data_IF_897225620303
#
_entry.id   IF_897225620303
#
_cell.length_a   1.000
_cell.length_b   1.000
_cell.length_c   1.000
_cell.angle_alpha   90.00
_cell.angle_beta   90.00
_cell.angle_gamma   90.00
#
_symmetry.space_group_name_H-M   'P 1'
#
loop_
_entity.id
_entity.type
_entity.pdbx_description
1 polymer ?
#
# COMPACT_ATOMS: atom_id res chain seq x y z
N UNK A 1 3.80 -20.80 -22.77
CA UNK A 1 4.24 -20.48 -21.18
C UNK A 1 4.12 -18.69 -20.89
N UNK A 2 2.89 -18.03 -20.97
CA UNK A 2 3.20 -16.80 -20.67
C UNK A 2 4.25 -16.15 -19.55
N UNK A 3 4.78 -15.64 -19.67
CA UNK A 3 6.06 -15.33 -18.34
C UNK A 3 5.02 -15.40 -16.86
N UNK A 4 5.32 -15.38 -15.97
CA UNK A 4 4.26 -15.07 -14.57
C UNK A 4 4.64 -13.97 -14.64
N UNK A 5 3.24 -13.45 -13.74
CA UNK A 5 3.13 -11.79 -13.11
C UNK A 5 4.55 -12.18 -12.27
N UNK A 6 5.12 -10.47 -12.05
CA UNK A 6 6.29 -10.32 -11.24
C UNK A 6 5.44 -9.08 -10.52
N UNK A 7 5.21 -8.75 -9.04
CA UNK A 7 5.34 -7.79 -8.52
C UNK A 7 6.57 -7.61 -7.71
N UNK A 8 6.78 -6.29 -7.70
CA UNK A 8 7.75 -5.67 -7.36
C UNK A 8 7.46 -5.74 -5.66
N UNK A 9 8.11 -5.54 -4.79
CA UNK A 9 7.90 -5.12 -3.24
C UNK A 9 8.99 -4.34 -2.76
N UNK A 10 8.78 -3.33 -2.70
CA UNK A 10 9.48 -2.62 -1.92
C UNK A 10 10.29 -2.44 -1.04
N UNK A 11 11.73 -2.67 -0.82
CA UNK A 11 12.40 -3.54 0.43
C UNK A 11 13.62 -2.96 0.96
N UNK A 12 13.33 -1.35 1.11
CA UNK A 12 14.38 -0.24 2.01
C UNK A 12 13.77 -0.15 3.26
N UNK A 13 12.40 -0.61 3.48
CA UNK A 13 12.01 -0.55 4.87
C UNK A 13 11.12 -1.33 5.57
N UNK A 14 10.48 -1.64 6.18
CA UNK A 14 9.36 -2.43 6.73
C UNK A 14 9.24 -3.83 6.64
N UNK A 15 7.77 -3.99 6.49
CA UNK A 15 7.55 -6.22 6.52
C UNK A 15 7.45 -6.69 5.55
N UNK A 16 8.72 -6.25 4.13
CA UNK A 16 8.59 -6.48 2.81
C UNK A 16 8.42 -7.80 2.43
N UNK A 17 8.84 -8.94 3.62
CA UNK A 17 9.40 -10.23 3.56
C UNK A 17 8.16 -11.15 3.94
N UNK A 18 7.13 -10.06 4.48
CA UNK A 18 5.74 -10.77 5.10
C UNK A 18 4.53 -10.70 3.68
N UNK A 19 4.72 -9.35 2.89
CA UNK A 19 4.10 -9.05 1.78
C UNK A 19 4.43 -10.15 0.49
N UNK A 20 6.06 -10.72 0.79
CA UNK A 20 6.54 -11.73 -0.23
C UNK A 20 5.29 -12.88 -0.16
N UNK A 21 5.17 -13.41 1.09
CA UNK A 21 4.73 -14.54 1.41
C UNK A 21 3.54 -14.19 1.46
N UNK A 22 2.50 -13.41 1.66
CA UNK A 22 1.10 -12.96 0.86
C UNK A 22 0.93 -13.04 -0.47
N UNK A 23 1.81 -12.32 -1.37
CA UNK A 23 1.89 -12.46 -3.21
C UNK A 23 1.98 -14.02 -3.05
N UNK A 24 3.03 -14.48 -2.87
CA UNK A 24 3.25 -16.07 -3.24
C UNK A 24 2.00 -17.15 -3.09
N UNK A 25 1.32 -16.38 -1.61
CA UNK A 25 0.28 -17.68 -1.90
C UNK A 25 -0.95 -16.99 -2.79
N UNK A 26 -0.75 -16.23 -3.57
CA UNK A 26 -2.02 -15.30 -4.77
C UNK A 26 -1.18 -16.12 -5.94
N UNK A 27 -0.15 -16.99 -6.13
CA UNK A 27 0.15 -17.57 -7.09
C UNK A 27 1.08 -16.21 -7.92
N UNK A 28 1.60 -15.47 -7.67
CA UNK A 28 2.50 -14.45 -8.25
C UNK A 28 3.89 -14.47 -7.87
N UNK A 29 4.48 -14.63 -9.23
CA UNK A 29 6.16 -14.05 -8.50
C UNK A 29 6.31 -12.49 -7.74
N UNK A 30 7.56 -12.57 -7.19
CA UNK A 30 7.86 -11.18 -6.40
C UNK A 30 9.41 -11.09 -6.49
N UNK A 31 9.77 -10.18 -6.58
CA UNK A 31 10.82 -9.18 -6.65
C UNK A 31 11.29 -8.33 -5.41
N UNK A 32 12.43 -8.51 -4.89
CA UNK A 32 12.64 -7.25 -3.51
C UNK A 32 13.36 -5.86 -4.65
N UNK A 33 12.97 -4.71 -4.33
CA UNK A 33 12.82 -3.30 -5.25
C UNK A 33 13.47 -2.48 -4.26
N UNK A 34 15.02 -2.25 -4.30
CA UNK A 34 15.75 -1.52 -3.62
C UNK A 34 16.58 -0.45 -4.64
N UNK A 35 17.08 -0.93 -6.03
CA UNK A 35 17.17 -0.06 -6.85
C UNK A 35 16.66 0.24 -8.21
N UNK A 36 16.35 1.74 -8.76
CA UNK A 36 15.85 1.71 -10.09
C UNK A 36 15.42 0.35 -10.83
N UNK A 37 16.95 -0.07 -11.30
CA UNK A 37 17.19 -1.42 -12.29
C UNK A 37 15.95 -2.42 -11.78
N UNK A 38 15.76 -2.47 -10.75
CA UNK A 38 14.86 -3.63 -10.04
C UNK A 38 13.20 -3.88 -10.45
N UNK A 39 13.09 -2.28 -10.57
CA UNK A 39 11.89 -2.36 -11.36
C UNK A 39 11.64 -2.97 -12.69
N UNK A 40 12.96 -3.30 -13.74
CA UNK A 40 12.75 -3.91 -14.70
C UNK A 40 12.03 -4.81 -14.80
N UNK A 41 11.05 -5.04 -15.42
CA UNK A 41 10.32 -6.55 -15.74
C UNK A 41 9.21 -6.54 -14.47
N UNK A 42 8.87 -5.68 -13.48
CA UNK A 42 7.92 -5.51 -12.64
C UNK A 42 6.46 -5.06 -13.03
N UNK A 43 5.63 -6.05 -13.06
CA UNK A 43 4.27 -5.33 -13.35
C UNK A 43 3.71 -4.97 -12.24
N UNK A 44 3.80 -5.01 -11.41
CA UNK A 44 2.90 -4.01 -10.06
C UNK A 44 3.38 -3.74 -8.84
N UNK A 45 3.46 -2.99 -7.91
CA UNK A 45 4.58 -2.46 -6.76
C UNK A 45 3.86 -3.09 -5.69
N UNK A 46 4.28 -2.92 -4.73
CA UNK A 46 3.57 -2.97 -3.07
C UNK A 46 4.65 -1.69 -2.30
N UNK A 47 4.37 -1.19 -1.64
CA UNK A 47 4.74 -0.03 -0.91
C UNK A 47 4.29 -0.67 0.75
N UNK A 48 5.47 -0.89 1.34
CA UNK A 48 5.48 -1.89 2.38
C UNK A 48 4.81 -0.75 3.98
N UNK A 49 3.96 -0.85 4.80
CA UNK A 49 3.99 -0.20 6.31
C UNK A 49 5.63 -0.13 6.89
N UNK A 50 5.66 1.01 7.69
CA UNK A 50 7.16 1.45 8.40
C UNK A 50 7.10 2.99 8.85
N UNK A 51 8.19 3.70 8.89
CA UNK A 51 7.98 5.05 9.35
C UNK A 51 8.56 5.82 7.89
N UNK A 52 7.04 6.72 7.46
CA UNK A 52 6.87 7.33 6.05
C UNK A 52 8.05 8.22 6.26
N UNK A 53 8.73 9.32 6.58
CA UNK A 53 9.29 10.24 6.39
C UNK A 53 10.86 9.41 5.94
N UNK A 54 11.10 8.42 6.48
CA UNK A 54 12.37 7.23 6.25
C UNK A 54 12.58 6.87 5.49
N UNK A 55 10.94 6.23 4.93
CA UNK A 55 11.49 5.72 3.61
C UNK A 55 11.00 6.40 2.23
N UNK A 56 10.22 8.02 2.69
CA UNK A 56 10.70 9.04 1.55
C UNK A 56 12.08 9.56 1.56
N UNK A 57 12.62 9.71 2.50
CA UNK A 57 14.02 9.37 2.01
C UNK A 57 15.18 8.82 1.51
N UNK A 58 14.45 7.38 1.84
CA UNK A 58 15.84 6.32 1.56
C UNK A 58 15.07 6.47 -0.25
N UNK A 59 13.74 6.94 -0.68
CA UNK A 59 13.40 6.77 -1.66
C UNK A 59 14.28 7.78 -2.64
N UNK A 60 14.26 8.84 -1.73
CA UNK A 60 14.89 10.05 -2.81
C UNK A 60 16.75 9.67 -3.29
N UNK A 61 17.20 9.24 -1.51
CA UNK A 61 18.73 8.93 -1.61
C UNK A 61 19.17 7.78 -2.87
N UNK A 62 18.35 6.88 -2.97
CA UNK A 62 18.74 5.57 -3.62
C UNK A 62 18.03 6.13 -5.34
N UNK A 63 17.43 7.38 -5.78
CA UNK A 63 16.89 7.46 -7.28
C UNK A 63 15.40 6.53 -7.47
N UNK A 64 15.10 5.83 -6.47
CA UNK A 64 13.63 5.30 -6.31
C UNK A 64 12.44 5.74 -6.71
N UNK A 65 12.84 7.02 -5.72
CA UNK A 65 11.18 7.88 -5.86
C UNK A 65 10.94 8.43 -7.40
N UNK A 66 11.95 9.20 -8.04
CA UNK A 66 11.78 9.37 -9.51
C UNK A 66 11.00 8.08 -10.52
N UNK A 67 12.15 7.20 -10.31
CA UNK A 67 11.87 5.76 -11.30
C UNK A 67 10.09 5.32 -10.61
N UNK A 68 10.05 5.08 -9.42
CA UNK A 68 8.35 4.92 -9.30
C UNK A 68 7.32 5.87 -9.76
N UNK A 69 7.65 7.36 -9.83
CA UNK A 69 6.87 7.93 -9.94
C UNK A 69 6.19 7.74 -11.59
N UNK A 70 7.57 7.71 -12.41
CA UNK A 70 7.40 7.53 -13.83
C UNK A 70 6.64 6.41 -13.82
N UNK A 71 6.39 5.23 -13.58
CA UNK A 71 5.74 4.03 -13.59
C UNK A 71 4.90 4.56 -13.56
N UNK A 72 4.36 4.91 -11.70
CA UNK A 72 3.00 4.93 -11.39
C UNK A 72 2.00 5.84 -12.48
N UNK A 73 2.64 7.26 -13.28
CA UNK A 73 2.34 8.00 -14.07
C UNK A 73 2.33 7.25 -15.42
N UNK A 74 2.81 6.05 -16.07
CA UNK A 74 2.54 4.72 -16.80
C UNK A 74 1.50 4.04 -16.35
N UNK A 75 0.98 4.28 -15.11
CA UNK A 75 -0.45 3.27 -14.80
C UNK A 75 0.08 1.73 -14.36
N UNK A 76 1.26 1.68 -13.40
CA UNK A 76 1.98 0.61 -13.56
C UNK A 76 0.77 0.40 -11.79
N UNK A 77 0.08 -0.87 -11.80
CA UNK A 77 -0.69 -1.22 -10.29
C UNK A 77 0.18 -0.65 -9.12
N UNK A 78 -0.51 0.01 -7.58
CA UNK A 78 -0.17 -0.41 -6.89
C UNK A 78 -0.62 -0.23 -5.47
N UNK A 79 -0.01 -1.11 -4.07
CA UNK A 79 -0.95 -1.04 -3.06
C UNK A 79 0.49 -1.07 -2.45
N UNK A 80 -0.75 0.36 -1.12
CA UNK A 80 0.69 0.84 -0.27
C UNK A 80 -0.55 0.23 1.00
N UNK A 81 0.50 0.11 2.27
CA UNK A 81 -0.31 -0.30 3.49
C UNK A 81 0.03 0.61 4.49
N UNK A 82 0.07 0.94 5.33
CA UNK A 82 -0.06 1.78 6.73
C UNK A 82 0.99 2.89 5.95
N UNK A 83 2.42 3.57 6.32
CA UNK A 83 3.39 4.02 5.59
C UNK A 83 3.15 4.22 3.95
N UNK A 84 2.82 3.35 3.42
CA UNK A 84 2.96 3.23 2.17
C UNK A 84 1.50 4.00 1.52
N UNK A 85 0.25 4.12 1.98
CA UNK A 85 -0.70 4.80 2.22
C UNK A 85 -0.28 6.08 2.30
N UNK A 86 0.51 6.42 2.84
CA UNK A 86 1.07 7.72 3.40
C UNK A 86 1.49 8.50 1.93
N UNK A 87 2.44 7.62 1.77
CA UNK A 87 3.38 7.96 0.15
C UNK A 87 2.89 7.87 -0.79
N UNK A 88 1.14 7.14 -0.88
CA UNK A 88 0.41 7.45 -2.23
C UNK A 88 -0.24 8.64 -2.28
N UNK A 89 -1.00 9.11 -0.94
CA UNK A 89 -1.53 10.43 -0.85
C UNK A 89 -1.60 11.60 -1.50
N UNK A 90 -2.71 12.36 -1.79
CA UNK A 90 -2.47 13.70 -2.13
C UNK A 90 -1.88 14.53 -1.85
N UNK A 91 -2.56 14.38 -0.12
CA UNK A 91 -1.99 15.37 1.15
C UNK A 91 -2.03 14.82 1.94
N UNK A 92 -0.68 15.38 2.76
CA UNK A 92 0.01 14.31 4.32
C UNK A 92 -0.15 15.79 5.00
N UNK A 93 -1.44 15.59 6.00
CA UNK A 93 -1.39 16.82 6.62
C UNK A 93 -0.63 17.16 7.50
N UNK A 94 -0.14 16.32 8.41
CA UNK A 94 0.83 16.21 9.75
C UNK A 94 1.86 15.87 8.90
N UNK A 95 2.42 15.73 7.69
CA UNK A 95 4.08 15.40 7.14
C UNK A 95 5.07 16.61 7.79
N UNK A 96 5.93 16.06 7.29
CA UNK A 96 7.32 16.79 7.62
C UNK A 96 7.43 17.38 6.16
N UNK A 97 8.24 18.42 6.45
CA UNK A 97 8.31 19.49 5.04
C UNK A 97 8.99 19.03 4.41
N UNK A 98 10.14 18.19 4.59
CA UNK A 98 10.95 17.32 3.77
C UNK A 98 10.20 15.94 3.16
N UNK A 99 9.25 15.45 3.33
CA UNK A 99 8.53 14.31 2.78
C UNK A 99 8.09 14.91 1.72
N UNK A 100 8.33 13.43 1.06
CA UNK A 100 7.78 13.36 -0.25
C UNK A 100 6.69 12.23 -0.51
N UNK A 101 5.29 12.38 -1.41
CA UNK A 101 4.56 11.72 -1.52
C UNK A 101 4.39 11.67 -3.27
N UNK A 102 3.99 10.68 -3.84
CA UNK A 102 3.46 10.67 -4.83
C UNK A 102 2.27 11.01 -5.49
N UNK A 103 1.75 11.44 -4.48
CA UNK A 103 0.13 12.22 -5.24
C UNK A 103 -1.33 10.81 -6.28
N UNK A 104 -0.85 10.17 -6.06
CA UNK A 104 -1.01 8.44 -6.89
C UNK A 104 -2.33 8.36 -6.48
N UNK A 105 -3.06 8.56 -5.46
CA UNK A 105 -4.51 8.44 -4.92
C UNK A 105 -4.87 9.71 -4.45
N UNK A 106 -6.25 10.49 -4.93
CA UNK A 106 -6.91 11.77 -4.42
C UNK A 106 -7.37 11.82 -2.91
N UNK A 107 -6.43 11.41 -1.79
CA UNK A 107 -7.02 11.35 -0.57
C UNK A 107 -6.06 12.61 0.47
N UNK A 108 -6.55 12.73 1.21
CA UNK A 108 -5.72 13.52 2.50
C UNK A 108 -5.29 12.61 4.01
N UNK A 109 -4.52 12.72 4.24
CA UNK A 109 -4.40 11.52 5.49
C UNK A 109 -3.68 12.28 6.38
N UNK A 110 -3.68 11.81 7.95
CA UNK A 110 -2.86 12.19 8.72
C UNK A 110 -2.04 11.06 9.02
N UNK A 111 -0.94 11.21 9.69
CA UNK A 111 0.24 10.30 10.15
C UNK A 111 -0.19 9.65 11.20
N UNK A 112 -0.55 10.42 12.44
CA UNK A 112 -0.86 10.12 13.91
C UNK A 112 -1.50 10.44 14.41
N UNK A 113 -2.78 9.87 13.89
CA UNK A 113 -4.37 10.60 14.32
C UNK A 113 -4.92 9.45 15.16
N UNK A 114 -4.25 8.36 15.84
CA UNK A 114 -4.49 7.59 16.76
C UNK A 114 -3.59 8.38 18.14
N UNK A 115 -2.95 9.33 18.61
CA UNK A 115 -2.32 9.70 19.62
C UNK A 115 -0.96 9.00 19.99
N UNK A 116 -0.72 9.15 21.53
CA UNK A 116 1.09 8.97 21.57
C UNK A 116 0.81 6.89 22.23
N UNK A 117 1.45 6.22 21.14
CA UNK A 117 2.05 5.45 21.62
C UNK A 117 1.48 3.96 21.65
N UNK A 118 -0.04 3.49 21.45
CA UNK A 118 -0.39 2.72 22.03
C UNK A 118 -1.17 2.35 21.16
N UNK A 119 -1.90 2.76 20.41
CA UNK A 119 -3.21 2.09 19.65
C UNK A 119 -2.30 1.60 18.35
N UNK A 120 -2.44 0.42 18.40
CA UNK A 120 -2.24 -1.07 17.82
C UNK A 120 -3.29 -1.83 18.65
N UNK A 121 -4.82 -1.77 17.46
CA UNK A 121 -5.65 -2.94 17.64
C UNK A 121 -6.07 -3.83 16.53
N UNK A 122 -6.17 -4.77 16.81
CA UNK A 122 -6.69 -6.37 15.76
C UNK A 122 -8.21 -5.92 15.92
N UNK A 123 -8.99 -5.71 14.75
CA UNK A 123 -10.20 -6.09 14.64
C UNK A 123 -11.06 -6.74 13.20
N UNK A 124 -11.92 -7.37 13.48
CA UNK A 124 -12.52 -8.02 11.93
C UNK A 124 -13.13 -6.69 10.96
N UNK A 125 -12.73 -6.69 9.84
CA UNK A 125 -13.62 -5.39 8.85
C UNK A 125 -14.80 -6.06 7.76
N UNK A 126 -15.64 -5.41 7.48
CA UNK A 126 -16.47 -6.18 6.23
C UNK A 126 -15.13 -5.43 5.19
N UNK A 127 -14.97 -6.11 4.16
CA UNK A 127 -14.52 -5.76 2.77
C UNK A 127 -15.72 -6.01 1.36
N UNK A 128 -15.40 -4.38 0.61
CA UNK A 128 -16.32 -5.38 -0.46
C UNK A 128 -15.01 -5.52 -1.49
N UNK A 129 -15.90 -6.86 -2.18
CA UNK A 129 -15.63 -8.11 -2.86
C UNK A 129 -14.49 -9.01 -2.05
N UNK A 130 -14.86 -9.32 -1.09
CA UNK A 130 -14.52 -10.08 0.09
C UNK A 130 -15.99 -10.85 0.44
N UNK A 131 -16.10 -13.00 0.70
CA UNK A 131 -17.08 -12.91 1.20
C UNK A 131 -17.34 -13.39 2.31
N UNK A 132 -15.95 -13.07 3.23
CA UNK A 132 -15.87 -12.82 4.54
C UNK A 132 -15.80 -12.03 5.26
N UNK A 133 -15.24 -11.76 6.72
CA UNK A 133 -14.68 -10.88 7.01
C UNK A 133 -13.48 -10.82 7.29
N UNK A 134 -12.33 -9.50 6.74
CA UNK A 134 -10.98 -9.97 6.85
C UNK A 134 -10.68 -9.47 8.39
N UNK A 135 -9.48 -10.30 8.98
CA UNK A 135 -8.99 -9.74 10.58
C UNK A 135 -7.50 -8.63 10.03
N UNK A 136 -8.28 -7.14 10.75
CA UNK A 136 -7.17 -6.25 10.35
C UNK A 136 -6.67 -5.93 11.32
N UNK A 137 -4.79 -5.63 11.15
CA UNK A 137 -3.61 -5.45 12.20
C UNK A 137 -3.83 -3.93 12.31
N UNK A 138 -3.80 -3.33 13.19
CA UNK A 138 -3.47 -1.74 13.03
C UNK A 138 -2.51 -1.74 13.65
N UNK A 139 -1.50 -0.84 13.41
CA UNK A 139 0.07 -0.41 14.13
C UNK A 139 -0.11 0.65 14.08
N UNK A 140 -0.54 1.82 14.63
CA UNK A 140 0.12 2.94 14.57
C UNK A 140 -0.62 3.67 13.24
N UNK A 141 -1.52 3.48 13.15
CA UNK A 141 -2.19 3.29 11.57
C UNK A 141 -2.29 5.07 11.23
N UNK A 142 -2.47 5.03 10.08
CA UNK A 142 -2.34 6.85 9.37
C UNK A 142 -4.23 6.66 9.11
N UNK A 143 -4.83 7.65 9.57
CA UNK A 143 -6.42 7.96 9.15
C UNK A 143 -6.61 8.87 7.94
N UNK A 144 -7.38 8.31 6.95
CA UNK A 144 -8.01 9.09 5.50
C UNK A 144 -8.77 10.41 6.28
N UNK A 145 -8.87 10.94 6.26
CA UNK A 145 -9.51 12.24 6.22
C UNK A 145 -10.65 12.80 5.58
N UNK A 146 -9.72 12.33 4.06
CA UNK A 146 -10.73 12.82 3.30
C UNK A 146 -10.52 11.75 2.24
N UNK A 147 -11.52 11.74 0.87
CA UNK A 147 -11.35 10.67 -0.60
C UNK A 147 -11.95 11.90 -1.39
N UNK A 148 -11.18 11.85 -2.58
CA UNK A 148 -11.63 12.44 -3.60
C UNK A 148 -13.43 12.01 -4.22
N UNK A 149 -13.78 12.63 -5.07
CA UNK A 149 -15.03 12.02 -5.74
C UNK A 149 -14.61 10.20 -6.64
N UNK A 150 -13.45 10.25 -7.10
CA UNK A 150 -13.15 9.25 -8.03
C UNK A 150 -12.54 7.73 -7.22
N UNK A 151 -12.47 7.83 -5.53
CA UNK A 151 -11.81 7.23 -4.56
C UNK A 151 -12.96 6.22 -4.29
N UNK A 152 -12.87 5.04 -4.31
CA UNK A 152 -14.17 3.81 -4.13
C UNK A 152 -13.79 2.96 -2.43
N UNK A 153 -14.14 3.36 -1.82
CA UNK A 153 -14.34 2.85 -0.21
C UNK A 153 -14.68 1.77 -0.42
N UNK A 154 -13.32 1.00 0.18
CA UNK A 154 -13.36 -0.62 0.15
C UNK A 154 -13.60 -1.54 1.52
N UNK A 155 -13.50 -0.36 2.28
CA UNK A 155 -13.83 -0.92 4.11
C UNK A 155 -13.78 0.27 5.08
N UNK A 156 -14.42 0.22 5.91
CA UNK A 156 -14.55 1.36 6.94
C UNK A 156 -14.37 0.73 7.95
N UNK A 157 -13.53 1.22 9.09
CA UNK A 157 -14.08 1.03 10.62
C UNK A 157 -14.65 2.33 11.26
N UNK A 158 -15.29 2.25 12.32
CA UNK A 158 -15.72 3.33 13.27
C UNK A 158 -16.22 4.10 12.24
N UNK A 159 -16.39 4.29 11.18
CA UNK A 159 -16.99 5.63 10.14
C UNK A 159 -15.77 5.89 9.15
N UNK A 160 -14.54 5.39 9.71
CA UNK A 160 -13.27 5.78 9.09
C UNK A 160 -13.14 4.85 7.87
N UNK A 161 -12.67 5.56 6.64
CA UNK A 161 -12.07 5.04 5.56
C UNK A 161 -10.76 4.34 5.81
N UNK A 162 -10.12 2.31 5.82
CA UNK A 162 -9.63 2.18 6.04
C UNK A 162 -8.96 1.32 4.89
N UNK A 163 -9.66 1.08 3.51
CA UNK A 163 -9.22 0.61 2.34
C UNK A 163 -9.75 1.26 1.86
N UNK A 164 -8.94 1.43 0.29
CA UNK A 164 -9.81 2.16 -0.59
C UNK A 164 -8.79 2.25 -2.06
N UNK A 165 -9.76 2.83 -3.15
CA UNK A 165 -9.41 2.29 -4.31
C UNK A 165 -9.46 3.24 -5.29
N UNK A 166 -8.73 3.91 -6.03
CA UNK A 166 -8.34 4.75 -6.98
C UNK A 166 -8.00 4.16 -8.82
N UNK A 167 -9.02 3.97 -9.62
CA UNK A 167 -8.08 3.16 -10.60
C UNK A 167 -7.18 1.73 -10.33
N UNK A 168 -5.56 1.90 -10.67
CA UNK A 168 -4.89 0.94 -10.37
C UNK A 168 -4.30 0.86 -8.71
N UNK A 169 -4.63 1.87 -8.32
CA UNK A 169 -4.07 2.58 -6.28
C UNK A 169 -4.37 1.94 -5.62
N UNK A 170 -4.49 0.90 -4.81
CA UNK A 170 -4.91 0.46 -3.32
C UNK A 170 -4.32 0.92 -2.65
N UNK A 171 -5.32 1.08 -1.57
CA UNK A 171 -4.40 2.01 -0.34
C UNK A 171 -4.88 1.11 1.14
N UNK A 172 -4.53 0.94 1.97
CA UNK A 172 -4.78 0.11 3.35
C UNK A 172 -4.28 0.86 4.43
N UNK A 173 -4.90 1.16 5.54
CA UNK A 173 -4.42 1.59 6.87
C UNK A 173 -3.98 0.74 7.72
N UNK A 174 -4.18 -0.24 7.49
CA UNK A 174 -3.96 -1.56 8.29
C UNK A 174 -2.42 -2.21 7.53
N UNK A 175 -1.68 -3.64 8.12
CA UNK A 175 -1.32 -4.57 7.98
C UNK A 175 -1.73 -5.90 7.33
N UNK A 176 -2.20 -5.92 6.31
CA UNK A 176 -2.88 -6.93 5.68
C UNK A 176 -1.42 -7.94 5.34
N UNK A 177 -0.49 -7.69 5.69
CA UNK A 177 0.93 -8.72 5.58
C UNK A 177 1.13 -9.70 6.91
N UNK A 178 0.15 -9.23 7.83
CA UNK A 178 0.90 -9.12 9.27
C UNK A 178 -0.06 -10.71 9.50
N UNK A 179 -1.36 -11.46 8.94
CA UNK A 179 -2.37 -12.06 8.97
C UNK A 179 -1.42 -13.52 8.05
N UNK A 180 -2.88 -14.70 7.98
CA UNK A 180 -2.64 -15.66 7.21
C UNK A 180 -3.30 -15.26 5.83
N UNK A 181 -4.06 -14.85 6.04
CA UNK A 181 -5.45 -14.51 5.03
C UNK A 181 -4.54 -13.70 4.20
N UNK A 182 -4.48 -13.77 2.99
CA UNK A 182 -4.01 -13.00 1.98
C UNK A 182 -5.07 -12.51 0.77
N UNK A 183 -6.17 -12.52 1.04
CA UNK A 183 -7.74 -11.96 0.50
C UNK A 183 -7.57 -10.70 0.06
N UNK A 184 -6.75 -9.62 0.61
CA UNK A 184 -6.32 -8.30 0.37
C UNK A 184 -5.44 -7.91 -0.99
N UNK A 185 -4.50 -9.16 -0.45
CA UNK A 185 -3.46 -8.64 -1.89
C UNK A 185 -4.28 -9.78 -3.15
N UNK A 186 -5.04 -10.72 -2.76
CA UNK A 186 -5.45 -11.27 -4.23
C UNK A 186 -6.47 -10.08 -4.43
N UNK A 187 -7.33 -9.50 -3.87
CA UNK A 187 -8.46 -8.41 -4.26
C UNK A 187 -7.19 -7.52 -5.24
N UNK A 188 -6.03 -6.91 -4.50
CA UNK A 188 -5.85 -6.09 -5.31
C UNK A 188 -5.25 -6.31 -7.02
N UNK A 189 -4.73 -7.98 -6.79
CA UNK A 189 -4.12 -8.39 -7.87
C UNK A 189 -5.20 -8.83 -8.80
N UNK A 190 -6.58 -9.29 -8.49
CA UNK A 190 -7.53 -9.30 -9.39
C UNK A 190 -8.33 -7.77 -9.80
N UNK A 191 -8.29 -6.78 -8.77
CA UNK A 191 -8.64 -6.18 -9.30
C UNK A 191 -7.81 -5.03 -10.64
N UNK A 192 -6.58 -5.47 -11.05
CA UNK A 192 -5.76 -4.98 -11.97
C UNK A 192 -5.55 -6.02 -13.10
N UNK A 193 -5.69 -7.33 -12.53
CA UNK A 193 -5.83 -8.48 -14.13
C UNK A 193 -4.60 -9.29 -13.66
N UNK A 194 -3.80 -9.44 -12.79
CA UNK A 194 -2.47 -9.93 -12.33
C UNK A 194 -2.82 -11.62 -12.19
N UNK A 195 -4.48 -11.39 -11.58
CA UNK A 195 -4.70 -12.86 -11.43
C UNK A 195 -5.82 -12.83 -11.87
N UNK A 196 -6.29 -14.14 -12.45
CA UNK A 196 -7.75 -14.32 -13.36
C UNK A 196 -8.40 -15.31 -11.94
#
# INVERSE_FOLDING_TARGET
MGAGRTVGVLALQGAFAAHERALRRCGVATRQVRVPSDLDGVDALVLPGGESSTISNLLVSSGLFDAIDARLRDGMPVLGTCAGMILLATDVLDGRSDQRSFAAIDIAVRRNAYGRQNDSFETDIAVDGLDHPFHAVFIRAPKMESAGDGVEVLARHEGVTVLARQGVVTVAAFHPELTDDASVHDLFLRSTGLTG
#
